data_IF_239570099826
#
_entry.id   IF_239570099826
#
_cell.length_a   1.000
_cell.length_b   1.000
_cell.length_c   1.000
_cell.angle_alpha   90.00
_cell.angle_beta   90.00
_cell.angle_gamma   90.00
#
_symmetry.space_group_name_H-M   'P 1'
#
loop_
_entity.id
_entity.type
_entity.pdbx_description
1 polymer ?
#
# COMPACT_ATOMS: atom_id res chain seq x y z
N UNK A 1 -44.78 -10.58 -2.27
CA UNK A 1 -43.15 -9.55 -2.45
C UNK A 1 -41.32 -10.34 -1.87
N UNK A 2 -41.92 -10.42 -0.34
CA UNK A 2 -40.77 -11.35 0.20
C UNK A 2 -39.76 -12.13 -0.78
N UNK A 3 -40.43 -12.88 -1.39
CA UNK A 3 -40.10 -14.40 -1.73
C UNK A 3 -38.85 -13.78 -3.28
N UNK A 4 -39.55 -12.89 -3.67
CA UNK A 4 -38.70 -12.35 -4.45
C UNK A 4 -37.27 -11.43 -4.13
N UNK A 5 -37.56 -10.73 -3.28
CA UNK A 5 -36.85 -9.67 -2.56
C UNK A 5 -35.44 -10.77 -1.63
N UNK A 6 -35.70 -12.63 -1.50
CA UNK A 6 -34.70 -12.51 -0.58
C UNK A 6 -34.38 -13.86 -1.78
N UNK A 7 -35.36 -14.14 -3.68
CA UNK A 7 -34.48 -14.53 -4.73
C UNK A 7 -33.44 -13.89 -5.07
N UNK A 8 -33.11 -12.80 -4.62
CA UNK A 8 -32.86 -11.44 -5.26
C UNK A 8 -31.35 -11.19 -4.19
N UNK A 9 -31.61 -10.80 -3.23
CA UNK A 9 -30.39 -10.67 -1.81
C UNK A 9 -29.60 -12.05 -1.89
N UNK A 10 -30.06 -13.39 -2.30
CA UNK A 10 -29.25 -14.39 -2.27
C UNK A 10 -28.20 -14.82 -3.83
N UNK A 11 -29.25 -14.21 -4.85
CA UNK A 11 -28.09 -13.91 -6.40
C UNK A 11 -27.44 -12.83 -5.90
N UNK A 12 -27.55 -11.87 -5.69
CA UNK A 12 -26.36 -11.27 -5.36
C UNK A 12 -24.96 -11.73 -4.22
N UNK A 13 -25.80 -12.07 -2.80
CA UNK A 13 -24.95 -12.98 -2.23
C UNK A 13 -24.00 -14.14 -3.51
N UNK A 14 -24.29 -14.40 -4.05
CA UNK A 14 -23.33 -15.78 -5.07
C UNK A 14 -22.57 -15.39 -5.88
N UNK A 15 -22.97 -13.78 -6.43
CA UNK A 15 -22.62 -13.22 -7.49
C UNK A 15 -21.04 -12.53 -6.90
N UNK A 16 -21.35 -12.03 -5.63
CA UNK A 16 -20.09 -11.23 -4.80
C UNK A 16 -19.30 -12.64 -4.33
N UNK A 17 -19.80 -13.86 -4.04
CA UNK A 17 -18.99 -14.54 -3.60
C UNK A 17 -17.88 -15.05 -4.53
N UNK A 18 -18.97 -15.86 -5.96
CA UNK A 18 -18.16 -15.76 -7.39
C UNK A 18 -16.74 -14.42 -7.83
N UNK A 19 -17.26 -13.19 -7.40
CA UNK A 19 -16.05 -12.39 -7.51
C UNK A 19 -14.74 -12.69 -6.83
N UNK A 20 -14.94 -13.41 -5.73
CA UNK A 20 -13.85 -13.34 -4.98
C UNK A 20 -12.74 -14.51 -5.27
N UNK A 21 -13.53 -15.64 -6.43
CA UNK A 21 -12.20 -16.57 -6.86
C UNK A 21 -11.22 -16.40 -7.42
N UNK A 22 -10.23 -16.45 -7.49
CA UNK A 22 -8.74 -16.44 -7.77
C UNK A 22 -9.09 -16.96 -9.13
N UNK A 23 -9.23 -15.82 -10.72
CA UNK A 23 -9.08 -16.38 -11.69
C UNK A 23 -7.47 -16.69 -12.10
N UNK A 24 -7.41 -17.95 -12.95
CA UNK A 24 -5.87 -17.88 -13.13
C UNK A 24 -5.29 -16.68 -14.33
N UNK A 25 -5.03 -15.78 -13.74
CA UNK A 25 -4.30 -14.66 -14.25
C UNK A 25 -2.96 -15.27 -14.69
N UNK A 26 -3.15 -15.53 -16.40
CA UNK A 26 -2.23 -15.22 -17.04
C UNK A 26 -1.52 -13.80 -16.55
N UNK A 27 0.17 -13.50 -15.98
CA UNK A 27 0.68 -12.36 -15.34
C UNK A 27 0.46 -11.10 -16.61
N UNK A 28 -0.84 -10.74 -16.15
CA UNK A 28 -1.03 -8.91 -16.31
C UNK A 28 -0.38 -8.21 -15.75
N UNK A 29 1.17 -8.39 -15.35
CA UNK A 29 1.93 -7.20 -14.53
C UNK A 29 3.51 -7.09 -15.59
N UNK A 30 3.45 -6.55 -16.09
CA UNK A 30 4.60 -5.77 -16.73
C UNK A 30 5.79 -5.19 -15.33
N UNK A 31 5.19 -5.42 -14.36
CA UNK A 31 5.71 -4.63 -12.83
C UNK A 31 6.68 -5.95 -12.84
N UNK A 32 6.52 -7.25 -12.96
CA UNK A 32 7.41 -8.31 -12.28
C UNK A 32 8.16 -8.83 -13.27
N UNK A 33 7.98 -9.11 -14.52
CA UNK A 33 8.82 -9.21 -15.39
C UNK A 33 9.99 -8.13 -15.88
N UNK A 34 9.94 -7.16 -15.60
CA UNK A 34 10.86 -5.82 -15.96
C UNK A 34 11.69 -6.04 -14.82
N UNK A 35 10.95 -6.12 -13.47
CA UNK A 35 12.00 -6.12 -12.54
C UNK A 35 13.36 -7.51 -12.52
N UNK A 36 12.45 -8.62 -12.57
CA UNK A 36 13.33 -9.83 -13.19
C UNK A 36 14.54 -9.74 -14.68
N UNK A 37 13.83 -8.94 -15.42
CA UNK A 37 14.89 -9.13 -16.44
C UNK A 37 16.10 -7.79 -16.46
N UNK A 38 15.83 -7.07 -15.81
CA UNK A 38 16.62 -5.98 -14.95
C UNK A 38 17.84 -6.33 -14.75
N UNK A 39 17.39 -7.19 -13.17
CA UNK A 39 18.12 -7.67 -12.20
C UNK A 39 18.62 -9.49 -13.25
N UNK A 40 18.63 -9.81 -14.34
CA UNK A 40 19.46 -10.83 -15.38
C UNK A 40 20.31 -10.34 -15.98
N UNK A 41 20.12 -8.81 -16.56
CA UNK A 41 21.01 -7.99 -17.49
C UNK A 41 22.40 -7.68 -16.82
N UNK A 42 22.11 -7.30 -15.58
CA UNK A 42 23.13 -7.19 -14.62
C UNK A 42 24.33 -8.35 -14.59
N UNK A 43 25.65 -8.37 -15.34
CA UNK A 43 26.04 -9.30 -15.82
C UNK A 43 27.46 -9.92 -14.07
N UNK A 44 26.61 -9.69 -13.12
CA UNK A 44 27.57 -10.40 -12.13
C UNK A 44 26.70 -10.89 -11.05
N UNK A 45 27.17 -11.96 -10.29
CA UNK A 45 26.51 -13.18 -10.23
C UNK A 45 25.34 -12.94 -8.54
N UNK A 46 23.98 -13.41 -9.11
CA UNK A 46 22.79 -13.20 -8.40
C UNK A 46 22.58 -13.21 -7.11
N UNK A 47 22.66 -12.21 -6.28
CA UNK A 47 22.86 -12.02 -5.24
C UNK A 47 20.94 -11.93 -4.31
N UNK A 48 20.08 -12.77 -4.44
CA UNK A 48 19.04 -11.80 -4.39
C UNK A 48 18.58 -11.97 -2.81
N UNK A 49 19.83 -11.63 -2.22
CA UNK A 49 19.33 -10.53 -0.75
C UNK A 49 18.98 -9.50 -1.06
N UNK A 50 19.62 -8.37 -2.09
CA UNK A 50 19.34 -7.22 -1.99
C UNK A 50 18.25 -6.92 -2.91
N UNK A 51 17.34 -7.84 -3.46
CA UNK A 51 15.98 -7.16 -3.60
C UNK A 51 14.80 -6.91 -2.44
N UNK A 52 15.41 -7.75 -1.26
CA UNK A 52 14.28 -7.58 -0.06
C UNK A 52 15.16 -6.47 0.31
N UNK A 53 16.29 -6.29 0.73
CA UNK A 53 16.65 -4.81 0.80
C UNK A 53 16.35 -3.52 0.21
N UNK A 54 15.92 -3.56 -0.94
CA UNK A 54 15.46 -2.58 -1.78
C UNK A 54 14.14 -2.45 -1.17
N UNK A 55 13.02 -3.45 -1.19
CA UNK A 55 11.64 -3.15 -0.73
C UNK A 55 11.54 -2.65 0.68
N UNK A 56 12.82 -2.93 1.61
CA UNK A 56 12.50 -2.58 2.87
C UNK A 56 12.88 -0.94 2.46
N UNK A 57 13.87 -0.41 2.16
CA UNK A 57 14.30 1.03 1.98
C UNK A 57 13.12 2.12 1.24
N UNK A 58 12.51 1.25 -0.05
CA UNK A 58 11.17 2.23 -0.61
C UNK A 58 10.28 2.16 0.38
N UNK A 59 9.96 1.17 1.40
CA UNK A 59 8.89 1.15 2.40
C UNK A 59 9.34 2.10 3.55
N UNK A 60 10.42 2.48 3.90
CA UNK A 60 11.23 2.42 4.95
C UNK A 60 10.95 4.47 4.99
N UNK A 61 11.44 4.70 3.50
CA UNK A 61 11.43 5.88 3.11
C UNK A 61 10.02 6.78 3.69
N UNK A 62 8.75 6.80 3.31
CA UNK A 62 7.48 7.49 3.27
C UNK A 62 7.23 7.46 4.81
N UNK A 63 7.49 6.39 5.40
CA UNK A 63 7.34 6.33 7.25
C UNK A 63 8.56 7.61 8.10
N UNK A 64 9.26 7.46 7.72
CA UNK A 64 10.09 8.69 8.22
C UNK A 64 9.88 10.21 8.07
N UNK A 65 9.76 10.10 6.44
CA UNK A 65 9.29 11.21 5.78
C UNK A 65 7.98 11.70 6.68
N UNK A 66 6.80 11.24 6.99
CA UNK A 66 5.68 11.37 7.72
C UNK A 66 5.78 11.93 8.87
N UNK A 67 6.80 10.88 9.40
CA UNK A 67 7.29 11.05 10.92
C UNK A 67 7.66 12.21 11.18
N UNK A 68 8.91 12.88 10.29
CA UNK A 68 9.57 14.10 10.86
C UNK A 68 8.29 15.02 10.41
N UNK A 69 7.94 15.38 9.29
CA UNK A 69 6.76 16.21 8.89
C UNK A 69 5.74 16.48 10.31
N UNK A 70 5.35 15.13 10.79
CA UNK A 70 4.43 15.52 12.06
C UNK A 70 5.12 15.97 12.76
N UNK A 71 6.52 15.50 13.61
CA UNK A 71 7.15 16.00 14.80
C UNK A 71 7.25 17.79 14.35
N UNK A 72 7.86 17.98 13.14
CA UNK A 72 8.03 19.34 13.34
C UNK A 72 6.50 20.19 13.35
N UNK A 73 5.49 19.88 12.46
CA UNK A 73 4.24 20.33 12.74
C UNK A 73 3.84 20.70 13.94
N UNK A 74 3.76 19.54 14.79
CA UNK A 74 3.29 19.66 16.07
C UNK A 74 4.51 20.16 17.48
N UNK A 75 5.68 20.61 17.18
CA UNK A 75 6.61 21.52 17.55
C UNK A 75 6.09 22.80 17.43
N UNK A 76 5.85 22.86 16.10
CA UNK A 76 5.58 24.34 16.01
C UNK A 76 4.30 24.66 16.10
N UNK A 77 3.18 23.70 16.21
CA UNK A 77 1.70 23.79 16.73
C UNK A 77 1.82 24.01 18.72
N UNK A 78 2.69 23.74 19.55
CA UNK A 78 2.45 23.87 20.48
C UNK A 78 3.32 25.05 20.80
N UNK A 79 4.35 25.39 20.36
CA UNK A 79 5.00 26.82 20.26
C UNK A 79 3.95 27.64 19.90
N UNK A 80 3.27 27.69 19.17
CA UNK A 80 2.44 28.93 18.93
C UNK A 80 0.68 28.63 19.62
N UNK A 81 0.73 27.37 20.33
CA UNK A 81 -0.52 27.46 21.63
C UNK A 81 0.19 28.36 22.94
N UNK A 82 1.24 27.88 23.13
CA UNK A 82 2.41 29.10 24.41
C UNK A 82 2.11 30.12 23.60
N UNK A 83 2.62 30.43 22.93
CA UNK A 83 2.60 32.02 22.11
C UNK A 83 1.17 32.50 22.77
N UNK A 84 0.30 32.12 22.32
CA UNK A 84 -1.33 32.79 22.31
C UNK A 84 -1.80 33.10 23.75
N UNK A 85 -1.34 31.75 25.01
CA UNK A 85 -1.99 31.49 26.36
C UNK A 85 -0.96 32.23 26.96
N UNK A 86 0.27 33.15 26.42
CA UNK A 86 1.00 34.05 27.11
C UNK A 86 0.70 35.54 26.84
N UNK A 87 -0.03 35.49 25.53
CA UNK A 87 -0.76 37.03 25.02
C UNK A 87 -2.14 37.09 25.76
N UNK A 88 -2.83 36.35 25.99
CA UNK A 88 -4.21 36.30 26.76
C UNK A 88 -3.77 36.84 27.89
#
# INVERSE_FOLDING_TARGET
>A
MKKAAFGGFLTLIIALLLSALPLTSRAQCTMCKTQVEASRQEKDGYDTTGLNKGILYLMTIPYVLIGTVGFFWYRHSQQQKKKATVQA
#
